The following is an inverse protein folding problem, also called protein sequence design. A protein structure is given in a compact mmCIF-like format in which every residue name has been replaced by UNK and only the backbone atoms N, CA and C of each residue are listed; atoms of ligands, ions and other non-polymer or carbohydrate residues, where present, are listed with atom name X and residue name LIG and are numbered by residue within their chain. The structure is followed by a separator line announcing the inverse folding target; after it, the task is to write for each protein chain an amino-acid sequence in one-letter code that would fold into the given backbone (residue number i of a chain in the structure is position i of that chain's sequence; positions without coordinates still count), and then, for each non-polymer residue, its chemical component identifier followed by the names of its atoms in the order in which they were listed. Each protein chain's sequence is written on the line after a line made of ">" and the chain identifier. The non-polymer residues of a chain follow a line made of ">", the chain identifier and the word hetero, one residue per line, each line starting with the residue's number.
data_IF_851218370080
#
_entry.id   IF_851218370080
#
_cell.length_a   1.000
_cell.length_b   1.000
_cell.length_c   1.000
_cell.angle_alpha   90.00
_cell.angle_beta   90.00
_cell.angle_gamma   90.00
#
_symmetry.space_group_name_H-M   'P 1'
#
loop_
_entity.id
_entity.type
_entity.pdbx_description
1 polymer ?
#
# COMPACT_ATOMS: atom_id res chain seq x y z
N UNK A 1 -13.71 9.14 10.08
CA UNK A 1 -12.64 10.13 10.71
C UNK A 1 -11.57 9.99 9.96
N UNK A 2 -10.83 11.03 9.85
CA UNK A 2 -9.92 11.45 9.40
C UNK A 2 -8.75 10.56 10.29
N UNK A 3 -8.41 9.51 9.22
CA UNK A 3 -6.58 9.48 9.87
C UNK A 3 -5.50 9.83 10.63
N UNK A 4 -5.56 10.06 11.88
CA UNK A 4 -4.33 10.76 12.00
C UNK A 4 -3.12 10.43 11.15
N UNK A 5 -2.67 11.29 10.49
CA UNK A 5 -1.26 10.97 9.47
C UNK A 5 0.11 11.59 10.38
N UNK A 6 0.01 11.90 11.69
CA UNK A 6 1.48 12.45 12.06
C UNK A 6 2.31 11.74 12.67
N UNK A 7 2.86 10.63 11.39
CA UNK A 7 3.73 9.65 11.57
C UNK A 7 4.09 9.25 10.08
N UNK A 8 3.54 9.64 9.03
CA UNK A 8 2.97 9.06 8.18
C UNK A 8 3.80 9.66 7.00
N UNK A 9 4.83 8.70 6.29
CA UNK A 9 5.73 9.94 4.79
C UNK A 9 4.89 9.59 3.65
N UNK A 10 4.50 10.27 2.95
CA UNK A 10 3.79 10.50 1.79
C UNK A 10 4.52 10.55 0.24
N UNK A 11 4.05 9.76 -0.47
CA UNK A 11 5.16 9.58 -2.12
C UNK A 11 4.15 9.38 -2.79
N UNK A 12 4.05 10.51 -4.38
CA UNK A 12 3.17 9.56 -5.64
C UNK A 12 4.64 9.49 -6.15
N UNK A 13 3.91 8.65 -7.52
CA UNK A 13 4.22 7.79 -8.49
C UNK A 13 3.73 7.65 -9.59
N UNK A 14 3.92 7.98 -10.79
CA UNK A 14 3.20 7.38 -11.92
C UNK A 14 4.06 7.11 -12.93
N UNK A 15 3.55 5.68 -12.59
CA UNK A 15 3.94 4.71 -13.72
C UNK A 15 3.87 4.90 -15.15
N UNK A 16 5.21 5.08 -16.05
CA UNK A 16 4.70 5.18 -17.25
C UNK A 16 3.73 4.46 -18.79
N UNK A 17 3.14 3.50 -17.91
CA UNK A 17 2.59 2.18 -18.49
C UNK A 17 1.29 2.06 -17.55
N UNK A 18 -0.06 1.73 -18.19
CA UNK A 18 -1.38 1.11 -17.51
C UNK A 18 -0.92 0.38 -16.66
N UNK A 19 -1.19 0.28 -14.85
CA UNK A 19 -0.78 -0.27 -14.39
C UNK A 19 -1.82 -0.96 -13.73
N UNK A 20 -2.14 -2.78 -13.36
CA UNK A 20 -2.59 -3.03 -12.23
C UNK A 20 -1.95 -3.18 -11.11
N UNK A 21 -2.46 -2.39 -10.46
CA UNK A 21 -2.00 -2.01 -8.80
C UNK A 21 -2.21 -3.25 -8.12
N UNK A 22 -3.33 -4.11 -8.01
CA UNK A 22 -3.93 -5.07 -7.10
C UNK A 22 -3.32 -6.71 -7.70
N UNK A 23 -2.84 -6.78 -8.97
CA UNK A 23 -2.50 -7.73 -10.01
C UNK A 23 -0.85 -7.50 -9.50
N UNK A 24 -0.37 -6.69 -10.00
CA UNK A 24 0.65 -6.54 -9.48
C UNK A 24 1.22 -6.79 -8.18
N UNK A 25 0.36 -6.40 -6.45
CA UNK A 25 0.81 -6.64 -5.26
C UNK A 25 0.14 -7.87 -4.78
N UNK A 26 -0.85 -8.75 -5.57
CA UNK A 26 -0.87 -9.81 -5.61
C UNK A 26 -0.38 -11.28 -4.73
N UNK A 27 0.99 -11.30 -5.49
CA UNK A 27 2.40 -12.01 -5.58
C UNK A 27 3.06 -11.88 -4.02
N UNK A 28 2.63 -11.17 -3.09
CA UNK A 28 3.57 -10.64 -2.18
C UNK A 28 2.29 -11.40 -0.73
N UNK A 29 0.54 -11.75 -1.20
CA UNK A 29 0.52 -12.00 -0.23
C UNK A 29 0.20 -13.61 0.01
N UNK A 30 0.61 -13.92 1.39
CA UNK A 30 0.82 -14.95 2.33
C UNK A 30 -0.15 -16.27 1.73
N UNK A 31 -1.85 -15.69 1.51
CA UNK A 31 -2.31 -16.58 1.48
C UNK A 31 -3.87 -15.80 1.78
N UNK A 32 -5.38 -16.31 1.99
CA UNK A 32 -6.31 -15.75 1.98
C UNK A 32 -6.82 -14.61 2.98
N UNK A 33 -6.04 -15.18 4.10
CA UNK A 33 -6.40 -14.53 5.51
C UNK A 33 -4.90 -14.17 5.98
N UNK A 34 -4.23 -13.42 4.86
CA UNK A 34 -2.67 -13.00 5.17
C UNK A 34 -3.27 -11.51 6.08
N UNK A 35 -2.84 -11.45 7.49
CA UNK A 35 -3.13 -10.41 7.94
C UNK A 35 -2.04 -9.08 7.79
N UNK A 36 -1.15 -9.23 7.02
CA UNK A 36 -0.37 -8.44 6.88
C UNK A 36 -0.08 -7.94 5.08
N UNK A 37 -2.03 -8.09 4.63
CA UNK A 37 -2.07 -7.94 3.33
C UNK A 37 -3.46 -7.89 3.57
N UNK A 38 -4.18 -6.73 3.04
CA UNK A 38 -5.52 -6.12 3.11
C UNK A 38 -5.71 -5.31 1.88
N UNK A 39 -6.81 -5.73 0.80
CA UNK A 39 -7.50 -4.45 0.30
C UNK A 39 -8.57 -4.46 0.91
N UNK A 40 -9.23 -3.16 0.41
CA UNK A 40 -9.89 -1.90 1.54
C UNK A 40 -11.19 -2.02 -0.31
N UNK A 41 -12.40 -1.48 0.27
CA UNK A 41 -13.34 -1.43 -1.00
C UNK A 41 -13.06 -0.34 -2.13
N UNK A 42 -12.43 0.28 -1.58
CA UNK A 42 -11.90 1.87 -2.33
C UNK A 42 -10.73 1.43 -2.97
N UNK A 43 -10.31 -0.10 -3.60
CA UNK A 43 -8.92 -0.43 -4.04
C UNK A 43 -7.31 -0.28 -3.15
N UNK A 44 -7.75 0.27 -2.36
CA UNK A 44 -6.56 0.54 -1.53
C UNK A 44 -5.86 -0.54 -0.93
N UNK A 45 -4.08 -1.32 -0.96
CA UNK A 45 -3.83 -2.32 -0.41
C UNK A 45 -2.87 -1.66 0.73
N UNK A 46 -3.60 -2.65 2.08
CA UNK A 46 -2.41 -2.12 2.78
C UNK A 46 -1.47 -3.31 2.95
N UNK A 47 0.01 -3.15 3.38
CA UNK A 47 0.62 -3.98 3.35
C UNK A 47 1.60 -3.83 5.04
N UNK A 48 2.09 -4.87 5.53
CA UNK A 48 2.96 -5.00 6.55
C UNK A 48 4.21 -5.71 6.24
N UNK A 49 5.18 -5.10 7.15
CA UNK A 49 6.14 -5.75 6.35
C UNK A 49 7.81 -5.60 7.54
N UNK A 50 8.48 -6.15 7.82
CA UNK A 50 9.27 -6.13 8.93
C UNK A 50 10.70 -5.74 7.34
N UNK A 51 11.59 -4.31 7.42
CA UNK A 51 12.47 -4.00 6.98
C UNK A 51 13.17 -3.91 8.02
N UNK A 52 14.74 -3.62 7.32
CA UNK A 52 16.10 -3.14 8.19
C UNK A 52 16.28 -2.44 9.24
N UNK A 53 14.89 -1.05 9.42
CA UNK A 53 15.19 -0.67 10.22
C UNK A 53 13.60 -0.69 11.19
N UNK A 54 13.10 -1.43 11.11
CA UNK A 54 12.24 -2.05 12.04
C UNK A 54 10.57 -2.42 11.30
N UNK A 55 9.72 -2.56 12.03
CA UNK A 55 8.17 -3.05 11.38
C UNK A 55 7.96 -1.47 10.47
N UNK A 56 7.58 -1.46 9.62
CA UNK A 56 7.00 -1.08 8.56
C UNK A 56 5.66 -0.93 7.65
N UNK A 57 4.48 -0.18 7.87
CA UNK A 57 3.40 -0.34 7.21
C UNK A 57 3.29 0.43 5.99
N UNK A 58 2.83 0.09 5.09
CA UNK A 58 2.02 0.75 3.58
C UNK A 58 0.86 0.75 3.30
N UNK A 59 0.18 2.04 2.41
CA UNK A 59 -0.88 1.67 2.01
C UNK A 59 -0.56 2.12 0.56
N UNK A 60 -0.89 1.71 -0.40
CA UNK A 60 -1.18 1.83 -1.68
C UNK A 60 -2.44 2.13 -2.01
N UNK A 61 -2.70 3.23 -2.99
CA UNK A 61 -3.78 3.64 -3.82
C UNK A 61 -3.32 3.93 -5.21
N UNK A 62 -3.74 3.92 -6.24
CA UNK A 62 -4.15 3.84 -7.54
C UNK A 62 -5.41 4.98 -7.69
N UNK A 63 -4.96 6.53 -7.76
CA UNK A 63 -6.04 7.25 -8.30
C UNK A 63 -6.07 7.64 -9.82
N UNK A 64 -6.70 7.34 -10.67
CA UNK A 64 -6.06 7.31 -12.04
C UNK A 64 -4.96 7.14 -12.38
N UNK A 65 -3.55 7.91 -12.91
CA UNK A 65 -2.50 7.15 -13.43
C UNK A 65 -1.53 7.54 -12.10
N UNK A 66 -2.14 7.76 -10.91
CA UNK A 66 -1.34 8.06 -10.22
C UNK A 66 -1.08 7.00 -8.71
N UNK A 67 0.03 6.32 -8.57
CA UNK A 67 -0.27 5.71 -6.97
C UNK A 67 0.24 6.96 -6.08
N UNK A 68 -0.64 6.70 -5.16
CA UNK A 68 -0.50 7.30 -3.60
C UNK A 68 0.04 6.19 -2.85
N UNK A 69 1.59 6.79 -2.00
CA UNK A 69 1.89 5.69 -1.15
C UNK A 69 1.78 6.20 0.21
N UNK A 70 1.20 5.95 1.00
CA UNK A 70 1.88 6.68 2.59
C UNK A 70 2.65 5.45 3.27
N UNK A 71 3.60 5.49 4.08
CA UNK A 71 4.41 4.73 4.67
C UNK A 71 4.28 5.10 6.21
N UNK A 72 3.84 3.66 7.14
CA UNK A 72 4.89 4.20 8.52
C UNK A 72 5.79 3.36 9.07
N UNK A 73 6.56 3.89 9.87
CA UNK A 73 8.05 2.99 10.73
C UNK A 73 9.15 3.29 10.37
#
# INVERSE_FOLDING_TARGET
>A
MPVDTGGARVREWRPPWELDLLGTLSPHRRGHRDPAFRVEPDGSVWRASYTPDGPGTLRLRLTGDVVEAMGWG
#
